data_IF_032295556968
#
_entry.id   IF_032295556968
#
_cell.length_a   1.000
_cell.length_b   1.000
_cell.length_c   1.000
_cell.angle_alpha   90.00
_cell.angle_beta   90.00
_cell.angle_gamma   90.00
#
_symmetry.space_group_name_H-M   'P 1'
#
loop_
_entity.id
_entity.type
_entity.pdbx_description
1 polymer ?
#
# COMPACT_ATOMS: atom_id res chain seq x y z
N UNK A 1 2.23 -14.74 2.98
CA UNK A 1 2.81 -14.71 1.36
C UNK A 1 3.39 -13.43 1.13
N UNK A 2 4.79 -13.63 0.39
CA UNK A 2 5.71 -12.50 0.03
C UNK A 2 5.10 -11.91 -1.41
N UNK A 3 4.84 -10.80 -1.76
CA UNK A 3 4.79 -10.42 -2.85
C UNK A 3 5.83 -9.58 -3.96
N UNK A 4 6.16 -9.54 -4.98
CA UNK A 4 7.02 -9.45 -5.53
C UNK A 4 6.29 -7.91 -6.27
N UNK A 5 7.66 -6.62 -6.34
CA UNK A 5 6.76 -5.69 -7.00
C UNK A 5 6.11 -5.70 -8.60
N UNK A 6 6.79 -6.80 -9.10
CA UNK A 6 5.80 -6.69 -10.24
C UNK A 6 4.79 -7.66 -10.25
N UNK A 7 4.29 -7.80 -9.15
CA UNK A 7 2.85 -8.11 -8.95
C UNK A 7 1.42 -7.52 -8.46
N UNK A 8 2.56 -5.76 -8.43
CA UNK A 8 1.53 -4.89 -7.67
C UNK A 8 1.95 -3.94 -9.40
N UNK A 9 0.24 -3.14 -9.22
CA UNK A 9 0.53 -2.47 -10.24
C UNK A 9 0.13 -0.71 -9.54
N UNK A 10 0.36 0.00 -10.59
CA UNK A 10 -0.61 1.38 -10.10
C UNK A 10 -2.20 1.44 -10.54
N UNK A 11 -2.68 2.09 -9.30
CA UNK A 11 -3.96 1.31 -9.39
C UNK A 11 -4.40 0.58 -8.44
N UNK A 12 -4.00 -0.50 -8.10
CA UNK A 12 -4.44 -1.75 -7.24
C UNK A 12 -4.54 -1.03 -5.82
N UNK A 13 -5.42 -2.15 -5.01
CA UNK A 13 -5.26 -2.00 -3.53
C UNK A 13 -4.47 -2.56 -2.45
N UNK A 14 -4.03 -2.09 -1.78
CA UNK A 14 -3.14 -3.06 -1.08
C UNK A 14 -3.42 -2.87 0.84
N UNK A 15 -3.23 -4.04 1.44
CA UNK A 15 -3.28 -3.57 2.94
C UNK A 15 -1.95 -4.30 3.39
N UNK A 16 -1.32 -3.75 4.57
CA UNK A 16 -0.11 -3.74 4.67
C UNK A 16 0.35 -3.66 6.38
N UNK A 17 1.75 -3.96 6.51
CA UNK A 17 2.04 -4.29 8.33
C UNK A 17 2.46 -2.79 8.56
N UNK A 18 2.52 -2.06 9.23
CA UNK A 18 2.35 -0.68 9.66
C UNK A 18 3.95 -1.16 10.76
N UNK A 19 5.00 -0.63 10.27
CA UNK A 19 6.14 0.09 11.32
C UNK A 19 5.24 1.08 12.31
N UNK A 20 4.59 0.91 13.89
CA UNK A 20 4.44 1.58 14.52
C UNK A 20 3.89 3.15 14.32
N UNK A 21 4.47 4.32 13.35
CA UNK A 21 4.05 5.42 13.31
C UNK A 21 3.05 5.52 11.87
N UNK A 22 2.29 4.41 11.52
CA UNK A 22 1.88 4.85 10.47
C UNK A 22 0.11 4.18 10.86
N UNK A 23 -1.15 5.04 10.98
CA UNK A 23 -2.34 4.53 10.86
C UNK A 23 -3.50 3.94 10.01
N UNK A 24 -4.29 3.61 10.86
CA UNK A 24 -5.27 2.98 9.29
C UNK A 24 -4.57 1.89 8.27
N UNK A 25 -3.35 1.13 8.68
CA UNK A 25 -3.15 0.20 7.75
C UNK A 25 -3.84 -1.49 7.77
N UNK A 26 -4.79 -1.82 8.61
CA UNK A 26 -5.93 -2.49 8.17
C UNK A 26 -6.88 -2.02 7.13
N UNK A 27 -6.91 -1.03 6.72
CA UNK A 27 -7.48 -0.73 5.45
C UNK A 27 -6.87 -0.76 4.03
N UNK A 28 -7.82 -1.03 3.07
CA UNK A 28 -7.17 -0.93 1.61
C UNK A 28 -6.59 0.55 1.50
N UNK A 29 -5.45 0.37 0.73
CA UNK A 29 -4.89 1.95 0.00
C UNK A 29 -4.65 1.79 -1.15
N UNK A 30 -4.60 2.89 -2.18
CA UNK A 30 -4.61 2.86 -3.30
C UNK A 30 -2.92 2.90 -3.49
N UNK A 31 -2.55 2.22 -4.86
CA UNK A 31 -0.88 2.59 -5.06
C UNK A 31 -0.89 3.54 -6.20
N UNK A 32 -0.14 4.33 -5.96
CA UNK A 32 -0.40 5.48 -6.70
C UNK A 32 0.92 5.74 -7.87
N UNK A 33 2.04 5.27 -6.96
CA UNK A 33 3.24 5.12 -7.79
C UNK A 33 4.27 3.94 -7.36
N UNK A 34 5.03 3.61 -7.92
CA UNK A 34 6.11 2.52 -7.69
C UNK A 34 7.58 2.72 -8.28
N UNK A 35 8.64 3.37 -7.61
CA UNK A 35 9.65 3.21 -7.49
C UNK A 35 10.59 2.60 -6.72
N UNK A 36 11.14 1.66 -7.67
CA UNK A 36 12.44 0.39 -7.42
C UNK A 36 11.45 -0.49 -6.60
N UNK A 37 11.88 -0.70 -5.18
CA UNK A 37 10.95 -2.29 -4.51
C UNK A 37 10.06 -0.96 -3.41
N UNK A 38 10.04 0.10 -3.41
CA UNK A 38 9.10 0.83 -2.81
C UNK A 38 7.72 1.14 -3.37
N UNK A 39 6.74 1.23 -2.74
CA UNK A 39 5.30 1.62 -3.74
C UNK A 39 5.03 2.46 -2.63
N UNK A 40 4.00 3.79 -3.19
CA UNK A 40 3.72 5.25 -2.79
C UNK A 40 2.17 4.52 -3.10
N UNK A 41 1.54 4.69 -1.63
CA UNK A 41 0.14 4.48 -1.21
C UNK A 41 -0.98 5.76 -0.92
N UNK A 42 -1.80 5.77 -1.29
CA UNK A 42 -2.95 6.42 -0.73
C UNK A 42 -4.29 6.17 0.02
N UNK A 43 -4.39 6.82 0.85
CA UNK A 43 -5.68 6.74 1.51
C UNK A 43 -6.82 7.90 1.47
N UNK A 44 -7.65 7.87 0.99
CA UNK A 44 -8.86 8.82 0.59
C UNK A 44 -10.33 8.47 1.05
N UNK A 45 -10.42 8.12 1.86
CA UNK A 45 -11.78 7.75 2.60
C UNK A 45 -12.04 8.21 3.96
N UNK A 46 -13.21 8.28 4.18
CA UNK A 46 -13.78 8.53 5.49
C UNK A 46 -13.26 9.85 6.12
N UNK A 47 -13.29 11.15 4.76
CA UNK A 47 -12.43 12.42 5.69
C UNK A 47 -10.85 12.19 5.91
N UNK A 48 -10.24 10.94 5.73
CA UNK A 48 -8.98 10.76 5.83
C UNK A 48 -7.84 11.20 4.75
N UNK A 49 -6.99 11.76 4.57
CA UNK A 49 -6.41 11.97 3.40
C UNK A 49 -4.83 11.74 4.30
N UNK A 50 -4.41 10.59 3.42
CA UNK A 50 -3.33 10.26 3.93
C UNK A 50 -1.91 9.90 2.69
N UNK A 51 -0.93 9.53 3.08
CA UNK A 51 0.23 9.35 1.70
C UNK A 51 1.37 8.53 2.46
N UNK A 52 1.59 7.25 2.32
CA UNK A 52 2.71 6.45 2.73
C UNK A 52 3.36 5.98 1.87
N UNK A 53 5.09 5.52 1.97
CA UNK A 53 5.77 4.94 1.12
C UNK A 53 6.69 4.01 2.23
N UNK A 54 5.80 2.46 1.65
CA UNK A 54 6.27 1.03 2.33
C UNK A 54 7.37 0.54 0.91
N UNK A 55 7.98 -0.48 1.79
CA UNK A 55 8.27 -1.11 0.89
C UNK A 55 7.55 -2.68 1.08
N UNK A 56 7.74 -3.32 -0.59
CA UNK A 56 6.67 -4.29 -0.50
C UNK A 56 6.41 -5.47 0.11
N UNK A 57 7.42 -6.04 1.09
CA UNK A 57 7.61 -6.47 1.97
C UNK A 57 6.65 -6.54 2.92
N UNK A 58 6.22 -5.06 3.29
CA UNK A 58 5.20 -4.96 4.03
C UNK A 58 3.78 -5.49 3.70
N UNK A 59 3.67 -5.81 2.20
CA UNK A 59 2.28 -5.58 1.50
C UNK A 59 1.88 -7.38 2.40
N UNK A 60 0.62 -7.22 2.87
CA UNK A 60 -0.02 -8.77 4.08
C UNK A 60 -1.12 -9.17 2.64
N UNK A 61 -1.72 -8.09 1.81
CA UNK A 61 -2.72 -8.25 0.79
C UNK A 61 -3.20 -7.56 0.06
N UNK A 62 -2.92 -8.13 -1.80
CA UNK A 62 -3.09 -7.30 -2.55
C UNK A 62 -4.24 -7.38 -3.53
N UNK A 63 -5.06 -6.52 -3.78
CA UNK A 63 -6.36 -6.90 -4.88
C UNK A 63 -6.51 -5.81 -5.83
N UNK A 64 -6.24 -6.23 -7.32
CA UNK A 64 -6.06 -5.95 -8.71
C UNK A 64 -7.85 -5.36 -8.64
N UNK A 65 -7.96 -4.49 -8.94
CA UNK A 65 -9.61 -3.80 -9.79
C UNK A 65 -9.53 -3.93 -11.14
#
# INVERSE_FOLDING_TARGET
MIYNISDIKVGDEVIFNSTEAQSNHDMFWEVTGITGNRIHIKLDKFGILAYYTIDITQVVIHTSL
#
